data_IF_333190334521
#
_entry.id   IF_333190334521
#
_cell.length_a   1.000
_cell.length_b   1.000
_cell.length_c   1.000
_cell.angle_alpha   90.00
_cell.angle_beta   90.00
_cell.angle_gamma   90.00
#
_symmetry.space_group_name_H-M   'P 1'
#
loop_
_entity.id
_entity.type
_entity.pdbx_description
1 polymer ?
#
# COMPACT_ATOMS: atom_id res chain seq x y z
N UNK A 1 37.64 29.41 10.60
CA UNK A 1 37.51 27.52 10.04
C UNK A 1 36.13 27.11 9.81
N UNK A 2 36.18 27.32 8.64
CA UNK A 2 35.21 26.86 7.98
C UNK A 2 35.30 25.00 7.14
N UNK A 3 34.91 24.17 7.24
CA UNK A 3 34.97 22.94 6.84
C UNK A 3 33.63 22.49 6.47
N UNK A 4 32.99 22.85 5.19
CA UNK A 4 31.72 22.10 4.77
C UNK A 4 32.46 20.55 4.16
N UNK A 5 31.32 19.70 4.52
CA UNK A 5 31.18 18.70 3.91
C UNK A 5 30.22 18.58 3.10
N UNK A 6 30.96 17.99 1.87
CA UNK A 6 30.39 17.94 0.61
C UNK A 6 30.36 16.12 0.28
N UNK A 7 29.33 15.39 0.24
CA UNK A 7 29.35 14.25 -0.35
C UNK A 7 29.34 14.24 -1.56
N UNK A 8 30.62 13.73 -2.45
CA UNK A 8 30.53 13.79 -3.71
C UNK A 8 29.65 12.31 -4.15
N UNK A 9 28.22 12.52 -4.95
CA UNK A 9 27.54 11.60 -5.71
C UNK A 9 28.39 11.30 -6.89
N UNK A 10 29.24 10.02 -7.29
CA UNK A 10 29.15 10.02 -8.74
C UNK A 10 29.83 8.69 -8.59
N UNK A 11 29.43 7.05 -8.82
CA UNK A 11 29.66 5.90 -9.75
C UNK A 11 28.64 4.96 -9.73
N UNK A 12 27.68 5.07 -10.33
CA UNK A 12 26.80 3.10 -10.99
C UNK A 12 26.12 2.93 -9.72
N UNK A 13 24.40 3.42 -9.24
CA UNK A 13 23.32 2.97 -8.97
C UNK A 13 22.51 3.58 -9.36
N UNK A 14 22.26 3.47 -11.09
CA UNK A 14 21.11 4.19 -11.93
C UNK A 14 20.01 2.85 -11.80
N UNK A 15 19.96 1.91 -10.36
CA UNK A 15 18.88 0.82 -10.93
C UNK A 15 18.20 0.59 -9.64
N UNK A 16 18.10 1.87 -8.57
CA UNK A 16 17.08 1.19 -7.39
C UNK A 16 16.05 2.63 -7.46
N UNK A 17 16.24 3.46 -8.37
CA UNK A 17 15.46 4.67 -8.20
C UNK A 17 13.53 4.30 -9.14
N UNK A 18 14.23 3.56 -10.33
CA UNK A 18 13.23 3.25 -11.28
C UNK A 18 11.92 2.16 -10.94
N UNK A 19 12.26 1.28 -10.33
CA UNK A 19 11.26 0.16 -10.13
C UNK A 19 10.09 0.00 -9.74
N UNK A 20 9.59 1.47 -9.26
CA UNK A 20 7.92 1.64 -8.87
C UNK A 20 7.52 2.38 -10.23
N UNK A 21 8.72 3.22 -11.21
CA UNK A 21 8.10 4.57 -11.63
C UNK A 21 7.40 4.60 -13.51
N UNK A 22 7.36 3.35 -13.60
CA UNK A 22 6.56 2.96 -14.87
C UNK A 22 5.53 2.81 -15.07
N UNK A 23 4.22 3.02 -14.12
CA UNK A 23 3.01 4.12 -14.54
C UNK A 23 3.07 5.05 -13.76
N UNK A 24 2.47 5.61 -14.97
CA UNK A 24 1.62 6.81 -14.95
C UNK A 24 1.14 7.25 -13.86
N UNK A 25 1.32 7.99 -12.68
CA UNK A 25 0.67 8.26 -11.72
C UNK A 25 -0.68 8.95 -12.64
N UNK A 26 -2.02 7.69 -12.16
CA UNK A 26 -3.41 8.01 -13.31
C UNK A 26 -3.78 9.63 -12.92
N UNK A 27 -4.11 10.27 -13.79
CA UNK A 27 -4.58 11.66 -13.88
C UNK A 27 -5.93 12.20 -12.50
N UNK A 28 -5.09 12.98 -11.73
CA UNK A 28 -5.67 13.50 -10.85
C UNK A 28 -7.25 12.97 -10.76
N UNK A 29 -8.09 12.04 -9.89
CA UNK A 29 -9.14 11.53 -9.56
C UNK A 29 -10.49 12.09 -9.88
N UNK A 30 -10.38 12.22 -10.63
CA UNK A 30 -12.57 13.65 -10.64
C UNK A 30 -13.16 12.09 -9.93
N UNK A 31 -13.96 12.68 -8.91
CA UNK A 31 -14.58 11.81 -8.24
C UNK A 31 -16.22 11.41 -9.23
N UNK A 32 -16.17 10.55 -10.31
CA UNK A 32 -17.10 9.98 -10.99
C UNK A 32 -16.98 9.24 -12.09
N UNK A 33 -16.73 7.97 -12.18
CA UNK A 33 -17.34 6.98 -12.77
C UNK A 33 -17.51 5.89 -12.09
N UNK A 34 -18.72 5.21 -12.47
CA UNK A 34 -18.65 3.76 -11.55
C UNK A 34 -17.89 2.77 -11.76
N UNK A 35 -16.34 2.42 -11.29
CA UNK A 35 -15.44 1.70 -10.81
C UNK A 35 -16.04 1.20 -9.92
N UNK A 36 -15.83 -0.21 -8.89
CA UNK A 36 -16.23 -0.32 -7.88
C UNK A 36 -15.35 -0.67 -7.27
N UNK A 37 -14.04 -0.46 -7.57
CA UNK A 37 -12.73 -0.05 -7.04
C UNK A 37 -11.72 1.00 -7.36
N UNK A 38 -11.36 1.48 -6.38
CA UNK A 38 -10.13 2.65 -6.39
C UNK A 38 -8.73 2.18 -6.88
N UNK A 39 -7.91 2.90 -7.78
CA UNK A 39 -6.74 2.81 -8.18
C UNK A 39 -6.00 4.28 -8.00
N UNK A 40 -4.88 4.11 -6.83
CA UNK A 40 -4.84 5.21 -6.05
C UNK A 40 -3.11 5.44 -7.00
N UNK A 41 -2.37 6.63 -6.88
CA UNK A 41 -1.18 6.58 -7.26
C UNK A 41 0.05 5.60 -6.58
N UNK A 42 0.90 5.11 -7.10
CA UNK A 42 2.10 4.82 -5.77
C UNK A 42 2.99 6.16 -5.48
N UNK A 43 3.02 6.11 -3.97
CA UNK A 43 3.57 6.90 -3.38
C UNK A 43 4.35 6.48 -2.17
N UNK A 44 4.41 5.42 -1.62
CA UNK A 44 5.12 4.58 -1.04
C UNK A 44 5.63 3.76 -1.72
N UNK A 45 7.46 3.17 -1.16
CA UNK A 45 7.85 2.38 -1.13
C UNK A 45 8.57 1.41 0.32
N UNK A 46 8.28 0.24 0.27
CA UNK A 46 8.89 -0.84 1.31
C UNK A 46 9.78 -2.01 0.50
N UNK A 47 11.07 -2.39 1.56
CA UNK A 47 11.88 -3.67 0.92
C UNK A 47 11.71 -4.31 1.89
N UNK A 48 11.36 -5.54 1.99
CA UNK A 48 11.34 -6.74 2.78
C UNK A 48 12.00 -8.14 2.09
N UNK A 49 12.88 -8.12 2.41
CA UNK A 49 13.70 -9.51 2.09
C UNK A 49 14.12 -9.11 1.02
N UNK A 50 14.31 -8.00 0.68
CA UNK A 50 15.32 -7.40 -0.42
C UNK A 50 14.28 -7.44 -2.12
N UNK A 51 12.49 -7.60 -1.79
CA UNK A 51 11.81 -7.39 -2.72
C UNK A 51 11.51 -6.03 -2.45
N UNK A 52 11.24 -5.08 -3.46
CA UNK A 52 10.80 -4.15 -3.17
C UNK A 52 9.45 -4.11 -3.98
N UNK A 53 8.56 -3.32 -3.16
CA UNK A 53 7.41 -3.32 -3.11
C UNK A 53 6.44 -1.96 -3.11
N UNK A 54 5.74 -1.78 -4.18
CA UNK A 54 5.58 -0.16 -4.21
C UNK A 54 4.01 -0.19 -3.64
N UNK A 55 3.28 0.69 -3.08
CA UNK A 55 2.33 0.87 -2.64
C UNK A 55 1.54 1.87 -2.66
N UNK A 56 0.17 1.82 -2.55
CA UNK A 56 -0.75 3.00 -3.17
C UNK A 56 -1.32 3.32 -1.78
N UNK A 57 -1.42 4.90 -1.68
CA UNK A 57 -1.70 5.31 -0.09
C UNK A 57 -2.32 5.84 -0.09
N UNK A 58 -3.64 5.02 0.73
CA UNK A 58 -4.81 5.37 1.10
C UNK A 58 -4.85 6.47 2.16
N UNK A 59 -4.71 7.83 1.96
CA UNK A 59 -5.14 8.78 3.26
C UNK A 59 -6.58 9.26 3.67
N UNK A 60 -7.82 9.04 2.66
CA UNK A 60 -9.17 9.74 3.41
C UNK A 60 -9.47 8.71 3.49
N UNK A 61 -10.66 8.29 4.75
CA UNK A 61 -11.46 7.43 4.97
C UNK A 61 -12.56 6.61 4.26
N UNK A 62 -12.75 7.58 3.12
CA UNK A 62 -13.24 7.13 1.84
C UNK A 62 -12.01 6.30 1.24
N UNK A 63 -11.12 6.45 0.78
CA UNK A 63 -9.89 5.62 0.25
C UNK A 63 -9.87 4.53 1.29
N UNK A 64 -9.91 4.49 2.43
CA UNK A 64 -9.53 3.27 3.85
C UNK A 64 -10.85 2.49 3.45
N UNK A 65 -11.52 3.06 3.38
CA UNK A 65 -13.27 2.17 3.64
C UNK A 65 -13.03 1.07 2.11
N UNK A 66 -12.89 1.52 1.12
CA UNK A 66 -12.81 1.33 -0.23
C UNK A 66 -11.83 -0.03 -0.38
N UNK A 67 -10.41 0.51 0.40
CA UNK A 67 -9.66 -0.21 0.34
C UNK A 67 -8.92 -0.86 -1.43
N UNK A 68 -9.12 -2.59 -1.35
CA UNK A 68 -8.70 -3.39 -1.92
C UNK A 68 -9.71 -3.70 -3.07
N UNK A 69 -11.04 -3.32 -2.04
CA UNK A 69 -12.34 -4.17 -3.29
C UNK A 69 -12.60 -3.89 -4.35
N UNK A 70 -13.34 -5.13 -4.87
CA UNK A 70 -13.30 -5.16 -6.33
C UNK A 70 -12.10 -4.76 -7.48
N UNK A 71 -10.82 -5.44 -6.67
CA UNK A 71 -9.84 -5.20 -7.04
C UNK A 71 -9.90 -6.94 -7.87
N UNK A 72 -9.81 -6.92 -9.42
CA UNK A 72 -9.70 -8.64 -9.90
C UNK A 72 -7.98 -9.12 -9.74
N UNK A 73 -7.25 -8.17 -9.92
CA UNK A 73 -5.49 -8.43 -9.70
C UNK A 73 -4.68 -7.35 -8.90
N UNK A 74 -3.74 -8.00 -8.27
CA UNK A 74 -2.79 -7.27 -7.65
C UNK A 74 -1.56 -7.61 -8.36
N UNK A 75 -0.70 -7.27 -9.01
CA UNK A 75 0.66 -7.12 -9.80
C UNK A 75 1.77 -7.87 -7.97
N UNK A 76 2.71 -8.58 -8.78
CA UNK A 76 3.58 -8.83 -7.66
C UNK A 76 4.25 -7.47 -7.66
N UNK A 77 4.63 -7.40 -5.78
CA UNK A 77 5.52 -6.21 -5.55
C UNK A 77 4.45 -4.90 -5.52
N UNK A 78 2.95 -5.26 -5.32
CA UNK A 78 2.33 -3.74 -5.18
C UNK A 78 1.43 -4.49 -4.11
N UNK A 79 0.86 -3.16 -3.27
CA UNK A 79 0.25 -3.25 -2.04
C UNK A 79 -0.72 -2.09 -1.73
N UNK A 80 -1.04 -1.76 -0.80
CA UNK A 80 -1.95 -0.33 -0.63
C UNK A 80 -1.38 -0.18 1.37
N UNK A 81 -1.41 1.37 1.32
CA UNK A 81 -0.58 1.19 2.66
C UNK A 81 -2.28 2.04 3.38
N UNK A 82 -2.26 1.87 4.50
CA UNK A 82 -3.22 2.50 5.33
C UNK A 82 -2.73 2.96 6.06
N UNK A 83 -3.08 4.31 6.52
CA UNK A 83 -2.03 5.65 7.32
C UNK A 83 -3.46 6.16 8.53
N UNK A 84 -3.28 5.77 9.48
CA UNK A 84 -4.19 6.00 11.01
C UNK A 84 -3.35 7.26 11.49
N UNK A 85 -3.74 8.13 11.47
CA UNK A 85 -2.95 9.94 12.27
C UNK A 85 -4.46 9.91 12.57
N UNK A 86 -4.31 10.25 14.45
CA UNK A 86 -3.81 9.09 15.40
C UNK A 86 -3.46 7.89 15.18
N UNK A 87 -2.51 7.38 15.66
CA UNK A 87 -2.54 5.68 15.66
C UNK A 87 -4.04 5.18 16.58
N UNK A 88 -4.24 4.39 16.30
CA UNK A 88 -6.00 3.64 16.43
C UNK A 88 -6.45 2.55 16.28
N UNK A 89 -6.75 1.31 17.41
CA UNK A 89 -6.92 0.00 16.70
C UNK A 89 -7.75 0.11 15.27
N UNK A 90 -7.86 -0.87 14.65
CA UNK A 90 -8.01 -0.68 13.41
C UNK A 90 -8.35 -2.78 13.78
N UNK A 91 -9.54 -2.43 12.65
CA UNK A 91 -9.85 -4.02 11.90
C UNK A 91 -10.30 -3.95 10.90
N UNK A 92 -9.76 -4.82 9.67
CA UNK A 92 -9.82 -4.96 8.03
C UNK A 92 -10.75 -6.29 8.29
N UNK A 93 -11.59 -6.52 7.07
CA UNK A 93 -12.21 -7.81 6.60
C UNK A 93 -12.00 -7.70 5.27
N UNK A 94 -12.26 -8.89 4.21
CA UNK A 94 -11.87 -9.32 3.22
C UNK A 94 -13.19 -8.63 2.24
N UNK A 95 -13.95 -8.43 2.75
CA UNK A 95 -15.18 -7.98 1.93
C UNK A 95 -15.67 -7.59 0.84
N UNK A 96 -15.90 -8.21 -0.58
CA UNK A 96 -16.01 -7.63 -1.64
C UNK A 96 -14.31 -7.82 -1.86
N UNK A 97 -13.10 -8.60 -1.48
CA UNK A 97 -12.04 -8.53 -2.12
C UNK A 97 -11.54 -9.93 -2.71
N UNK A 98 -11.41 -9.91 -4.28
CA UNK A 98 -11.45 -11.17 -4.74
C UNK A 98 -10.14 -11.92 -4.85
N UNK A 99 -9.20 -11.21 -3.98
CA UNK A 99 -7.97 -12.06 -3.95
C UNK A 99 -7.25 -12.21 -2.50
N UNK A 100 -6.77 -13.26 -2.49
CA UNK A 100 -5.87 -13.27 -1.10
C UNK A 100 -4.78 -12.06 -0.96
N UNK A 101 -4.94 -11.62 0.44
CA UNK A 101 -4.05 -10.83 0.68
C UNK A 101 -3.12 -11.02 2.10
N UNK A 102 -2.20 -10.72 2.56
CA UNK A 102 -1.56 -10.49 3.09
C UNK A 102 -1.84 -8.86 4.15
N UNK A 103 -1.75 -8.91 5.42
CA UNK A 103 -2.18 -7.71 6.20
C UNK A 103 -0.95 -7.83 7.20
N UNK A 104 -0.12 -6.21 7.02
CA UNK A 104 0.86 -6.75 8.32
C UNK A 104 0.12 -5.27 8.88
N UNK A 105 0.22 -5.19 10.31
CA UNK A 105 -0.30 -3.70 11.25
C UNK A 105 0.99 -3.45 12.15
N UNK A 106 1.38 -2.32 11.45
CA UNK A 106 2.31 -1.46 12.11
C UNK A 106 1.99 -0.52 12.40
N UNK A 107 2.91 -0.50 13.95
CA UNK A 107 2.94 0.96 14.93
C UNK A 107 4.19 1.51 15.32
N UNK A 108 4.33 2.40 15.10
CA UNK A 108 5.99 2.70 15.89
C UNK A 108 6.86 2.13 15.05
N UNK A 109 6.58 1.98 13.56
CA UNK A 109 7.95 1.36 13.32
C UNK A 109 8.50 -0.08 13.31
N UNK A 110 6.97 -0.90 14.38
CA UNK A 110 6.85 -2.22 14.90
C UNK A 110 6.28 -2.98 13.82
N UNK A 111 6.00 -4.05 13.68
CA UNK A 111 4.95 -5.06 13.33
C UNK A 111 4.19 -5.32 14.88
N UNK A 112 3.27 -4.97 14.89
CA UNK A 112 2.20 -5.70 15.81
C UNK A 112 1.42 -6.93 15.55
N UNK A 113 1.00 -7.07 14.62
CA UNK A 113 -0.03 -8.43 13.97
C UNK A 113 0.29 -8.50 12.26
N UNK A 114 0.26 -9.92 11.80
CA UNK A 114 0.43 -9.90 10.48
C UNK A 114 -0.58 -11.14 10.84
N UNK A 115 -1.58 -10.71 9.62
CA UNK A 115 -2.67 -12.21 8.98
C UNK A 115 -2.30 -12.15 7.44
N UNK A 116 -1.39 -13.59 7.70
CA UNK A 116 -0.73 -14.06 6.21
C UNK A 116 -2.63 -14.93 5.68
N UNK A 117 -2.39 -14.67 4.17
CA UNK A 117 -2.90 -15.47 3.53
C UNK A 117 -4.44 -15.48 3.44
N UNK A 118 -5.40 -13.93 3.66
CA UNK A 118 -6.02 -13.85 4.22
C UNK A 118 -6.91 -14.22 2.53
N UNK A 119 -8.44 -15.07 3.01
CA UNK A 119 -8.83 -15.21 2.10
C UNK A 119 -10.01 -14.55 1.62
N UNK A 120 -10.41 -14.36 0.68
CA UNK A 120 -11.56 -13.79 -0.13
C UNK A 120 -13.01 -14.15 0.57
N UNK A 121 -13.66 -12.94 1.33
CA UNK A 121 -14.53 -13.55 2.17
C UNK A 121 -16.32 -12.80 0.87
N UNK A 122 -16.87 -13.86 0.86
CA UNK A 122 -17.64 -13.84 0.10
C UNK A 122 -19.16 -14.16 1.11
N UNK A 123 -18.97 -14.63 2.26
CA UNK A 123 -19.92 -15.08 2.96
C UNK A 123 -20.58 -13.42 3.09
N UNK A 124 -22.12 -13.66 3.71
CA UNK A 124 -22.68 -12.72 4.96
C UNK A 124 -21.86 -11.70 5.85
N UNK A 125 -21.19 -12.75 6.14
CA UNK A 125 -20.86 -12.18 7.25
C UNK A 125 -19.02 -12.56 7.43
N UNK A 126 -18.34 -11.45 7.42
CA UNK A 126 -16.69 -11.59 7.18
C UNK A 126 -16.20 -11.56 8.27
N UNK A 127 -15.10 -12.69 8.72
CA UNK A 127 -14.10 -11.82 9.75
C UNK A 127 -13.40 -11.06 9.39
N UNK A 128 -12.97 -10.30 10.95
CA UNK A 128 -12.47 -8.76 10.79
C UNK A 128 -11.03 -9.33 11.48
N UNK A 129 -10.09 -8.70 10.93
CA UNK A 129 -8.34 -8.52 11.62
C UNK A 129 -7.96 -7.41 11.86
N UNK A 130 -7.15 -7.38 13.39
CA UNK A 130 -6.68 -6.09 14.04
C UNK A 130 -5.78 -6.54 15.31
#
# INVERSE_FOLDING_TARGET
MSCSASVQANIKNEMLVNSCQQQPSPPPVSPSTMNLGQALPISAQIQINGQLICLEVAQTPQQQQIGLMYRTELAPGRGMLFIFDPPRPVAFWMRNVNIPLDMVFIRDEQVQAIAANVPPCTAPQCPTYG
#
